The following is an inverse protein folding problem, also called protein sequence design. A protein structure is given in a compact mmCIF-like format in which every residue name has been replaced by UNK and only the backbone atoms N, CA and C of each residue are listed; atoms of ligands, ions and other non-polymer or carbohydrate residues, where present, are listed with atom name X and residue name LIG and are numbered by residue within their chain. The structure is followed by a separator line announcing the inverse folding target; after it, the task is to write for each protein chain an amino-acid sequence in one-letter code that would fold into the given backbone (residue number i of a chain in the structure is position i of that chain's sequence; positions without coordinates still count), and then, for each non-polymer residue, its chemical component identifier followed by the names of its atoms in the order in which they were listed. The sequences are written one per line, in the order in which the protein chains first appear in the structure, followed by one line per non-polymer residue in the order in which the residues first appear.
data_IF_509586616618
#
_entry.id   IF_509586616618
#
_cell.length_a   1.000
_cell.length_b   1.000
_cell.length_c   1.000
_cell.angle_alpha   90.00
_cell.angle_beta   90.00
_cell.angle_gamma   90.00
#
_symmetry.space_group_name_H-M   'P 1'
#
loop_
_entity.id
_entity.type
_entity.pdbx_description
1 polymer ?
#
# COMPACT_ATOMS: atom_id res chain seq x y z
N UNK A 1 -34.86 -22.52 53.42
CA UNK A 1 -34.84 -21.44 52.26
C UNK A 1 -33.46 -21.52 51.70
N UNK A 2 -33.81 -21.85 50.57
CA UNK A 2 -32.65 -22.41 49.99
C UNK A 2 -32.05 -21.27 49.02
N UNK A 3 -30.44 -20.92 49.20
CA UNK A 3 -29.90 -19.94 49.14
C UNK A 3 -28.97 -20.16 47.49
N UNK A 4 -29.36 -20.02 46.20
CA UNK A 4 -28.75 -19.89 44.99
C UNK A 4 -27.38 -19.67 45.01
N UNK A 5 -26.27 -19.88 44.61
CA UNK A 5 -25.12 -19.69 44.66
C UNK A 5 -24.93 -19.02 42.96
N UNK A 6 -25.19 -17.49 43.40
CA UNK A 6 -25.00 -16.63 41.72
C UNK A 6 -23.00 -16.82 41.36
N UNK A 7 -22.30 -17.26 41.71
CA UNK A 7 -21.10 -17.80 41.74
C UNK A 7 -20.92 -17.78 39.97
N UNK A 8 -21.72 -18.91 39.37
CA UNK A 8 -21.40 -19.03 38.23
C UNK A 8 -21.33 -18.84 37.05
N UNK A 9 -22.39 -17.82 37.38
CA UNK A 9 -22.83 -16.47 36.04
C UNK A 9 -21.94 -15.36 35.90
N UNK A 10 -21.22 -15.10 36.95
CA UNK A 10 -20.10 -14.16 37.11
C UNK A 10 -18.80 -14.77 36.24
N UNK A 11 -18.48 -15.79 36.38
CA UNK A 11 -17.34 -16.72 36.35
C UNK A 11 -17.82 -16.83 34.68
N UNK A 12 -18.69 -17.10 34.21
CA UNK A 12 -18.79 -17.53 32.51
C UNK A 12 -18.65 -15.77 31.90
N UNK A 13 -19.46 -15.24 32.69
CA UNK A 13 -19.22 -13.57 32.21
C UNK A 13 -18.00 -13.11 31.86
N UNK A 14 -17.07 -13.69 32.57
CA UNK A 14 -15.61 -12.37 33.14
C UNK A 14 -15.03 -13.45 31.84
N UNK A 15 -15.17 -15.17 31.53
CA UNK A 15 -14.81 -15.61 30.93
C UNK A 15 -14.84 -15.20 29.02
N UNK A 16 -15.98 -15.05 29.05
CA UNK A 16 -16.49 -14.33 28.04
C UNK A 16 -15.78 -12.98 28.13
N UNK A 17 -15.62 -12.57 28.92
CA UNK A 17 -15.01 -10.69 28.27
C UNK A 17 -13.41 -10.84 28.35
N UNK A 18 -12.67 -12.06 28.75
CA UNK A 18 -11.46 -12.49 28.84
C UNK A 18 -11.15 -12.73 27.46
N UNK A 19 -12.14 -13.68 27.22
CA UNK A 19 -11.58 -13.82 25.23
C UNK A 19 -11.90 -13.38 24.03
N UNK A 20 -13.24 -12.53 24.52
CA UNK A 20 -13.63 -11.46 23.46
C UNK A 20 -12.99 -10.12 23.81
N UNK A 21 -11.87 -10.10 24.87
CA UNK A 21 -10.50 -9.09 24.92
C UNK A 21 -9.47 -9.35 24.06
N UNK A 22 -8.74 -10.61 24.14
CA UNK A 22 -8.14 -11.66 23.73
C UNK A 22 -8.09 -11.45 22.14
N UNK A 23 -9.33 -12.23 21.75
CA UNK A 23 -9.75 -12.05 19.71
C UNK A 23 -9.98 -10.82 19.44
N UNK A 24 -10.13 -9.61 20.51
CA UNK A 24 -10.28 -8.45 19.56
C UNK A 24 -8.95 -7.72 19.76
N UNK A 25 -7.71 -8.19 20.52
CA UNK A 25 -6.64 -7.42 20.86
C UNK A 25 -5.46 -8.62 19.47
N UNK A 26 -5.97 -9.68 19.48
CA UNK A 26 -5.80 -10.60 18.22
C UNK A 26 -6.42 -9.85 16.48
N UNK A 27 -6.68 -9.94 16.68
CA UNK A 27 -7.45 -9.27 15.03
C UNK A 27 -7.08 -7.61 14.78
N UNK A 28 -6.74 -6.96 16.23
CA UNK A 28 -6.74 -5.32 16.00
C UNK A 28 -4.80 -5.62 15.18
N UNK A 29 -3.97 -6.38 16.11
CA UNK A 29 -2.27 -6.75 15.43
C UNK A 29 -2.24 -7.25 14.70
N UNK A 30 -3.07 -8.42 13.77
CA UNK A 30 -3.26 -8.73 13.08
C UNK A 30 -3.39 -7.98 12.00
N UNK A 31 -4.53 -6.71 12.08
CA UNK A 31 -4.68 -6.04 10.67
C UNK A 31 -3.55 -4.63 10.80
N UNK A 32 -3.03 -4.55 12.00
CA UNK A 32 -1.98 -3.29 11.92
C UNK A 32 -0.89 -4.31 11.31
N UNK A 33 -0.58 -5.64 11.14
CA UNK A 33 0.62 -6.40 10.75
C UNK A 33 0.39 -6.14 9.76
N UNK A 34 -1.03 -6.29 8.60
CA UNK A 34 -1.12 -6.65 7.08
C UNK A 34 -0.79 -5.27 6.43
N UNK A 35 -1.35 -4.32 7.25
CA UNK A 35 -1.64 -2.78 6.99
C UNK A 35 -0.06 -2.02 6.60
N UNK A 36 0.78 -2.62 7.92
CA UNK A 36 1.99 -2.44 7.60
C UNK A 36 3.24 -3.44 6.11
N UNK A 37 2.41 -4.44 5.87
CA UNK A 37 3.37 -5.36 5.33
C UNK A 37 2.71 -4.66 3.87
N UNK A 38 1.79 -4.01 3.23
CA UNK A 38 1.32 -3.19 2.51
C UNK A 38 1.45 -2.40 2.10
N UNK A 39 1.92 -1.54 3.33
CA UNK A 39 2.86 -0.07 2.48
C UNK A 39 4.19 -0.25 2.61
N UNK A 40 4.90 -1.02 3.34
CA UNK A 40 6.27 -1.81 2.90
C UNK A 40 6.10 -1.93 1.25
N UNK A 41 5.20 -3.35 1.44
CA UNK A 41 5.90 -4.04 -0.43
C UNK A 41 4.91 -2.65 -1.39
N UNK A 42 4.19 -1.85 -0.73
CA UNK A 42 4.18 -0.59 -1.99
C UNK A 42 4.99 0.10 -2.20
N UNK A 43 5.67 0.58 -1.06
CA UNK A 43 6.71 1.73 -1.23
C UNK A 43 8.02 0.60 -1.99
N UNK A 44 8.57 -0.31 -1.75
CA UNK A 44 9.22 -1.98 -2.77
C UNK A 44 8.67 -1.17 -3.92
N UNK A 45 7.74 -2.09 -4.28
CA UNK A 45 7.24 -1.45 -5.53
C UNK A 45 7.22 -0.56 -6.63
N UNK A 46 6.75 0.76 -6.27
CA UNK A 46 6.88 2.17 -6.19
C UNK A 46 8.62 2.71 -6.49
N UNK A 47 9.35 2.63 -5.47
CA UNK A 47 10.74 2.58 -5.79
C UNK A 47 11.10 2.25 -6.58
N UNK A 48 11.04 0.74 -7.19
CA UNK A 48 11.37 0.07 -8.34
C UNK A 48 11.07 0.59 -9.44
N UNK A 49 9.46 0.51 -9.59
CA UNK A 49 9.31 1.83 -10.69
C UNK A 49 9.88 3.15 -11.20
N UNK A 50 10.09 3.68 -10.07
CA UNK A 50 10.49 5.14 -10.45
C UNK A 50 12.63 4.88 -10.77
N UNK A 51 13.11 3.77 -10.15
CA UNK A 51 14.47 3.73 -10.69
C UNK A 51 14.52 3.29 -12.33
N UNK A 52 13.85 2.42 -12.33
CA UNK A 52 12.84 2.11 -13.92
C UNK A 52 13.04 2.97 -14.70
N UNK A 53 11.90 4.28 -14.07
CA UNK A 53 11.70 5.39 -15.32
C UNK A 53 12.84 5.88 -15.25
N UNK A 54 13.63 5.90 -14.45
CA UNK A 54 14.88 6.63 -14.15
C UNK A 54 15.75 5.99 -15.33
N UNK A 55 16.25 4.90 -15.27
CA UNK A 55 17.02 4.12 -16.65
C UNK A 55 15.84 4.08 -17.53
N UNK A 56 15.21 4.05 -17.54
CA UNK A 56 14.73 4.75 -19.50
C UNK A 56 14.77 6.00 -19.83
N UNK A 57 14.48 7.28 -18.86
CA UNK A 57 14.79 8.46 -19.16
C UNK A 57 15.94 8.51 -19.54
N UNK A 58 17.04 8.04 -18.62
CA UNK A 58 18.53 7.52 -19.11
C UNK A 58 18.86 7.82 -20.53
N UNK A 59 18.32 6.44 -20.78
CA UNK A 59 18.57 6.01 -22.81
C UNK A 59 18.33 7.15 -23.39
N UNK A 60 17.25 8.43 -22.96
CA UNK A 60 16.83 9.10 -24.14
C UNK A 60 17.81 9.88 -23.23
N UNK A 61 18.55 10.20 -23.18
CA UNK A 61 19.74 11.10 -22.55
C UNK A 61 20.90 11.29 -23.76
N UNK A 62 21.21 12.19 -24.10
CA UNK A 62 22.32 12.44 -25.07
C UNK A 62 23.92 12.66 -24.19
N UNK A 63 24.56 11.47 -24.27
CA UNK A 63 25.42 10.87 -23.30
C UNK A 63 26.52 11.04 -24.69
N UNK A 64 27.69 12.22 -24.12
CA UNK A 64 28.78 12.30 -25.54
C UNK A 64 30.54 12.61 -24.46
N UNK A 65 30.91 11.75 -25.16
CA UNK A 65 32.57 12.39 -24.67
C UNK A 65 32.93 11.30 -23.36
N UNK A 66 31.81 10.50 -22.63
CA UNK A 66 32.29 10.27 -21.05
C UNK A 66 33.36 9.27 -21.57
N UNK A 67 34.35 10.00 -20.49
CA UNK A 67 35.80 8.87 -20.26
C UNK A 67 35.98 8.12 -19.11
N UNK A 68 35.23 8.06 -18.23
CA UNK A 68 35.28 7.22 -17.12
C UNK A 68 33.61 7.18 -16.76
N UNK A 69 32.83 8.13 -16.19
CA UNK A 69 31.97 8.45 -15.51
C UNK A 69 30.95 9.76 -15.65
N UNK A 70 29.94 9.76 -16.53
CA UNK A 70 28.82 11.00 -16.31
C UNK A 70 27.60 10.51 -15.64
N UNK A 71 27.33 11.64 -14.41
CA UNK A 71 25.50 11.25 -13.89
C UNK A 71 25.24 12.41 -13.88
N UNK A 72 23.75 12.18 -14.31
CA UNK A 72 23.05 13.32 -14.84
C UNK A 72 21.84 12.43 -13.27
N UNK A 73 20.65 13.62 -13.33
CA UNK A 73 19.74 13.80 -12.18
C UNK A 73 18.43 14.01 -13.00
N UNK A 74 17.58 12.89 -12.37
CA UNK A 74 15.64 13.01 -13.08
C UNK A 74 15.34 14.05 -12.00
N UNK A 75 15.30 15.00 -12.37
CA UNK A 75 13.90 16.09 -11.66
C UNK A 75 12.69 15.70 -10.62
N UNK A 76 12.05 14.48 -11.34
CA UNK A 76 10.54 14.15 -10.36
C UNK A 76 10.96 13.21 -9.13
N UNK A 77 12.34 12.68 -9.42
CA UNK A 77 12.32 11.85 -8.10
C UNK A 77 13.61 12.23 -7.31
N UNK A 78 14.33 13.24 -8.20
CA UNK A 78 16.05 13.30 -8.11
C UNK A 78 16.76 12.17 -7.34
N UNK A 79 16.62 10.96 -8.16
CA UNK A 79 16.99 9.54 -8.97
C UNK A 79 17.77 10.37 -9.71
N UNK A 80 19.32 9.40 -9.11
CA UNK A 80 20.56 9.40 -10.04
C UNK A 80 20.99 8.89 -11.44
N UNK A 81 21.16 9.15 -12.80
CA UNK A 81 21.11 8.03 -13.74
C UNK A 81 23.19 8.35 -13.90
N UNK A 82 23.71 7.62 -13.89
CA UNK A 82 25.24 7.22 -14.56
C UNK A 82 25.24 6.75 -15.19
N UNK A 83 26.31 7.14 -16.25
CA UNK A 83 26.45 6.09 -17.34
C UNK A 83 28.55 6.04 -17.07
N UNK A 84 28.86 4.73 -17.70
CA UNK A 84 30.05 4.43 -17.60
C UNK A 84 30.54 3.82 -18.16
N UNK A 85 32.12 4.21 -18.60
CA UNK A 85 32.86 3.27 -19.95
C UNK A 85 33.29 2.32 -19.44
N UNK A 86 33.13 1.07 -19.97
CA UNK A 86 34.21 -0.35 -19.21
C UNK A 86 34.94 -0.44 -20.08
N UNK A 87 34.42 0.01 -21.43
CA UNK A 87 35.66 -0.95 -22.56
C UNK A 87 35.44 0.50 -24.10
N UNK A 88 36.43 0.14 -24.42
CA UNK A 88 36.26 1.25 -26.24
C UNK A 88 34.42 0.88 -26.36
N UNK A 89 33.82 -0.70 -26.51
CA UNK A 89 32.98 -1.02 -26.82
C UNK A 89 31.90 -1.33 -25.76
N UNK A 90 32.44 -1.10 -24.69
CA UNK A 90 31.08 -1.88 -23.62
C UNK A 90 30.49 -0.31 -22.41
N UNK A 91 29.59 0.00 -22.41
CA UNK A 91 28.96 0.77 -21.34
C UNK A 91 28.27 0.22 -20.73
N UNK A 92 27.87 0.72 -19.11
CA UNK A 92 27.30 0.12 -17.91
C UNK A 92 26.19 1.77 -17.76
N UNK A 93 24.90 1.98 -18.14
CA UNK A 93 24.04 2.54 -17.40
C UNK A 93 23.46 2.09 -15.52
N UNK A 94 23.43 3.17 -14.75
CA UNK A 94 23.50 2.59 -13.41
C UNK A 94 22.01 4.08 -12.86
N UNK A 95 21.22 3.58 -12.64
CA UNK A 95 20.19 4.34 -11.91
C UNK A 95 20.08 3.79 -10.52
N UNK A 96 19.90 5.40 -9.76
CA UNK A 96 19.81 5.26 -7.87
C UNK A 96 18.97 6.12 -7.55
N UNK A 97 17.91 5.38 -6.55
CA UNK A 97 17.31 6.03 -5.58
C UNK A 97 17.51 5.36 -4.31
N UNK A 98 17.26 5.99 -3.19
CA UNK A 98 17.25 5.45 -1.89
C UNK A 98 17.64 4.25 -1.67
N UNK A 99 18.65 3.93 -1.82
CA UNK A 99 19.45 2.27 -1.88
C UNK A 99 19.31 1.64 -2.87
N UNK A 100 17.79 2.18 -3.34
CA UNK A 100 17.80 1.22 -5.14
C UNK A 100 18.91 1.07 -5.72
N UNK A 101 19.46 0.52 -6.51
CA UNK A 101 20.21 0.61 -7.60
C UNK A 101 19.84 -0.29 -9.03
N UNK A 102 19.51 0.01 -9.88
CA UNK A 102 19.06 -1.02 -11.14
C UNK A 102 20.32 -0.37 -12.52
N UNK A 103 20.70 -1.64 -12.83
CA UNK A 103 21.78 -1.67 -13.76
C UNK A 103 20.90 -1.90 -15.18
N UNK A 104 21.92 -1.06 -16.47
CA UNK A 104 21.89 -1.63 -17.52
C UNK A 104 23.24 -1.75 -18.72
N UNK A 105 23.54 -2.59 -18.84
CA UNK A 105 24.42 -2.90 -20.34
C UNK A 105 23.98 -2.16 -21.70
N UNK A 106 25.15 -1.74 -22.01
CA UNK A 106 24.85 -1.33 -23.36
C UNK A 106 26.16 -1.32 -23.82
N UNK A 107 26.53 -1.28 -25.51
CA UNK A 107 27.16 -1.00 -26.14
C UNK A 107 27.75 -0.03 -27.25
N UNK A 108 28.70 0.78 -27.59
CA UNK A 108 29.20 1.90 -28.34
C UNK A 108 29.63 0.93 -29.89
N UNK A 109 28.15 1.51 -30.80
CA UNK A 109 28.91 1.23 -32.50
C UNK A 109 28.19 2.51 -32.92
N UNK A 110 29.57 2.72 -33.64
CA UNK A 110 29.70 3.89 -34.33
C UNK A 110 29.88 5.17 -33.90
N UNK A 111 30.23 5.12 -32.47
CA UNK A 111 30.14 6.17 -31.21
C UNK A 111 28.96 6.70 -30.83
N UNK A 112 27.91 5.88 -31.11
CA UNK A 112 26.29 5.84 -30.42
C UNK A 112 26.09 4.52 -29.67
N UNK A 113 25.56 5.00 -28.65
CA UNK A 113 25.26 3.94 -27.41
C UNK A 113 24.36 3.33 -27.56
N UNK A 114 23.60 2.19 -27.21
CA UNK A 114 23.17 1.03 -28.07
C UNK A 114 22.93 0.34 -26.79
N UNK A 115 21.90 0.67 -25.87
CA UNK A 115 21.54 -0.26 -24.77
C UNK A 115 20.61 -1.64 -25.29
N UNK A 116 20.91 -2.84 -24.39
CA UNK A 116 20.57 -3.76 -24.53
C UNK A 116 19.00 -4.10 -24.50
N UNK A 117 18.22 -4.65 -25.62
CA UNK A 117 16.81 -4.29 -25.17
C UNK A 117 16.01 -5.07 -24.52
N UNK A 118 16.05 -5.79 -23.95
CA UNK A 118 15.96 -6.14 -22.49
C UNK A 118 17.05 -6.58 -21.39
N UNK A 119 16.56 -6.42 -20.67
CA UNK A 119 17.68 -6.25 -18.87
C UNK A 119 17.87 -5.27 -18.36
N UNK A 120 17.31 -5.13 -17.65
CA UNK A 120 17.66 -4.03 -16.29
C UNK A 120 18.18 -5.31 -15.40
N UNK A 121 19.21 -5.14 -14.18
CA UNK A 121 19.41 -6.09 -13.32
C UNK A 121 19.19 -4.98 -11.73
N UNK A 122 19.16 -5.77 -11.18
CA UNK A 122 19.32 -5.02 -9.65
C UNK A 122 20.88 -5.79 -8.62
N UNK A 123 21.13 -6.76 -9.85
CA UNK A 123 22.53 -7.44 -9.47
C UNK A 123 23.39 -6.23 -9.89
N UNK A 124 24.70 -5.90 -9.19
CA UNK A 124 25.75 -5.41 -10.50
C UNK A 124 26.21 -6.44 -11.50
N UNK A 125 26.53 -6.09 -12.76
CA UNK A 125 26.72 -6.85 -13.71
C UNK A 125 28.07 -7.61 -13.85
N UNK A 126 28.90 -6.56 -13.04
CA UNK A 126 30.59 -5.94 -12.92
C UNK A 126 31.21 -7.21 -11.91
N UNK A 127 32.68 -7.88 -12.04
CA UNK A 127 33.76 -8.63 -11.68
C UNK A 127 33.71 -7.87 -10.47
N UNK A 128 34.45 -6.50 -10.44
CA UNK A 128 34.97 -5.71 -9.38
C UNK A 128 33.58 -4.86 -8.61
N UNK A 129 33.38 -4.97 -7.83
CA UNK A 129 32.56 -4.22 -6.89
C UNK A 129 32.77 -2.67 -6.75
N UNK A 130 34.14 -2.26 -6.80
CA UNK A 130 34.92 -0.94 -7.37
C UNK A 130 33.79 -0.25 -8.58
N UNK A 131 34.14 -0.98 -9.36
CA UNK A 131 33.31 -0.22 -10.48
C UNK A 131 31.83 -0.26 -10.51
N UNK A 132 30.97 -0.72 -9.34
CA UNK A 132 29.68 -0.40 -9.04
C UNK A 132 29.33 0.26 -8.47
N UNK A 133 30.36 1.40 -7.60
CA UNK A 133 30.06 2.45 -6.82
C UNK A 133 30.14 3.70 -7.90
N UNK A 134 28.55 3.91 -7.31
CA UNK A 134 28.29 5.08 -7.67
C UNK A 134 28.37 6.16 -6.77
N UNK A 135 28.80 7.79 -7.05
CA UNK A 135 29.00 8.64 -5.86
C UNK A 135 28.04 8.95 -4.98
N UNK A 136 27.98 8.49 -3.80
CA UNK A 136 26.74 8.97 -2.96
C UNK A 136 27.20 10.00 -2.27
N UNK A 137 26.55 11.18 -2.22
CA UNK A 137 26.58 12.03 -1.59
C UNK A 137 26.42 11.61 -0.31
N UNK A 138 27.62 11.37 0.61
CA UNK A 138 27.27 10.73 1.92
C UNK A 138 26.96 11.86 2.78
N UNK A 139 25.53 11.78 3.14
CA UNK A 139 25.05 13.21 3.98
C UNK A 139 26.27 12.92 5.30
N UNK A 140 26.30 14.22 5.81
CA UNK A 140 27.59 13.91 6.81
C UNK A 140 26.44 13.83 8.02
N UNK A 141 27.27 12.57 8.77
CA UNK A 141 26.86 12.18 10.28
C UNK A 141 26.13 12.98 10.99
N UNK A 142 24.96 12.69 11.68
CA UNK A 142 24.45 13.71 12.71
C UNK A 142 25.33 13.62 13.70
N UNK A 143 25.32 14.68 14.78
CA UNK A 143 25.97 14.97 16.02
C UNK A 143 25.04 14.18 17.18
N UNK A 144 25.59 13.40 17.81
CA UNK A 144 25.33 12.44 18.82
C UNK A 144 24.18 13.35 19.75
N UNK A 145 24.52 14.46 20.38
CA UNK A 145 23.51 14.99 21.07
C UNK A 145 22.04 15.68 20.34
N UNK A 146 21.80 15.55 18.75
CA UNK A 146 21.37 15.88 17.83
C UNK A 146 20.20 14.49 17.49
N UNK A 147 21.21 13.81 18.02
CA UNK A 147 20.10 12.18 17.50
C UNK A 147 19.76 11.60 19.14
N UNK A 148 19.71 11.98 20.32
CA UNK A 148 19.51 12.52 21.85
C UNK A 148 17.90 12.93 21.50
N UNK A 149 18.25 14.50 20.98
CA UNK A 149 17.02 15.10 21.20
C UNK A 149 15.93 14.68 20.14
N UNK A 150 16.24 14.41 19.24
CA UNK A 150 15.46 13.63 18.09
C UNK A 150 14.78 12.75 19.04
N UNK A 151 15.39 11.34 19.49
CA UNK A 151 14.96 10.58 20.26
C UNK A 151 13.82 10.66 21.08
N UNK A 152 14.04 11.66 22.05
CA UNK A 152 13.16 12.53 23.02
C UNK A 152 11.85 13.22 22.71
N UNK A 153 12.28 13.85 21.43
CA UNK A 153 10.88 13.85 20.74
C UNK A 153 9.53 13.37 19.96
N UNK A 154 10.61 11.99 19.78
CA UNK A 154 9.88 11.35 18.54
C UNK A 154 9.17 10.38 19.58
N UNK A 155 9.59 10.00 20.96
CA UNK A 155 9.19 9.49 22.48
C UNK A 155 8.15 10.07 22.47
N UNK A 156 8.10 11.61 22.25
CA UNK A 156 7.34 12.33 23.21
C UNK A 156 5.76 12.41 22.28
N UNK A 157 6.27 12.40 20.95
CA UNK A 157 5.38 12.36 19.57
C UNK A 157 4.15 11.23 19.57
N UNK A 158 5.24 10.03 19.50
CA UNK A 158 4.66 8.31 19.36
C UNK A 158 3.79 8.08 20.40
N UNK A 159 3.83 8.86 21.85
CA UNK A 159 3.22 8.19 22.81
C UNK A 159 1.91 9.21 23.11
N UNK A 160 1.89 10.74 22.28
CA UNK A 160 1.38 11.46 22.17
C UNK A 160 0.07 11.26 21.00
N UNK A 161 0.65 10.80 19.94
CA UNK A 161 -0.41 10.20 18.89
C UNK A 161 -1.07 8.80 18.77
N UNK A 162 -0.28 7.68 19.95
CA UNK A 162 -0.82 6.59 20.25
C UNK A 162 -2.02 6.57 20.35
N UNK A 163 -3.06 7.12 21.38
CA UNK A 163 -4.45 7.47 21.70
C UNK A 163 -5.15 7.27 19.87
N UNK A 164 -4.30 8.28 19.33
CA UNK A 164 -5.24 9.10 18.05
C UNK A 164 -5.27 7.72 16.82
N UNK A 165 -4.05 7.29 16.96
CA UNK A 165 -4.03 6.20 15.47
C UNK A 165 -5.23 5.20 16.35
N UNK A 166 -5.40 5.05 17.10
CA UNK A 166 -6.53 3.74 17.88
C UNK A 166 -8.09 4.11 17.25
N UNK A 167 -8.15 5.52 17.48
CA UNK A 167 -9.66 6.05 17.33
C UNK A 167 -9.73 6.24 15.46
N UNK A 168 -8.95 6.77 15.12
CA UNK A 168 -8.70 6.56 13.46
C UNK A 168 -8.92 5.30 12.54
N UNK A 169 -7.72 3.91 13.12
CA UNK A 169 -7.58 2.59 12.85
C UNK A 169 -9.35 2.47 12.73
N UNK A 170 -10.07 2.38 13.83
CA UNK A 170 -11.53 1.75 14.33
C UNK A 170 -12.57 2.70 13.31
N UNK A 171 -12.14 4.22 12.73
CA UNK A 171 -12.86 4.50 11.85
C UNK A 171 -12.64 4.34 10.65
N UNK A 172 -11.45 3.89 10.09
CA UNK A 172 -11.35 3.63 8.93
C UNK A 172 -12.03 1.68 8.51
N UNK A 173 -12.18 1.04 9.73
CA UNK A 173 -12.98 -0.41 9.43
C UNK A 173 -14.25 0.06 9.45
N UNK A 174 -14.80 0.87 9.99
CA UNK A 174 -16.06 1.63 9.87
C UNK A 174 -16.75 1.75 8.75
N UNK A 175 -15.69 2.80 8.37
CA UNK A 175 -16.18 3.46 6.84
C UNK A 175 -15.89 2.22 5.70
N UNK A 176 -14.83 1.25 5.91
CA UNK A 176 -15.09 0.63 4.68
C UNK A 176 -16.08 -0.19 4.49
N UNK A 177 -16.64 -0.53 6.34
CA UNK A 177 -17.57 -1.70 6.23
C UNK A 177 -18.83 -0.88 5.75
N UNK A 178 -19.46 -0.03 5.65
CA UNK A 178 -20.76 0.52 5.16
C UNK A 178 -20.49 0.94 3.89
N UNK A 179 -18.97 0.80 3.44
CA UNK A 179 -19.01 1.44 1.41
C UNK A 179 -19.43 -0.30 1.04
N UNK A 180 -18.94 -1.19 1.68
CA UNK A 180 -19.44 -2.99 1.47
C UNK A 180 -20.92 -2.80 1.28
N UNK A 181 -21.50 -2.24 2.47
CA UNK A 181 -23.37 -2.35 2.81
C UNK A 181 -23.84 -1.78 1.81
N UNK A 182 -23.24 -0.66 1.58
CA UNK A 182 -23.81 0.16 0.21
C UNK A 182 -23.72 -0.13 -1.43
N UNK A 183 -22.76 -0.85 -1.84
CA UNK A 183 -22.05 -1.73 -2.89
C UNK A 183 -23.24 -3.25 -2.69
N UNK A 184 -23.29 -3.65 -1.61
CA UNK A 184 -24.28 -4.94 -1.86
C UNK A 184 -25.44 -4.69 -1.53
N UNK A 185 -26.04 -3.72 -1.09
CA UNK A 185 -27.84 -2.93 -1.26
C UNK A 185 -27.78 -2.46 -2.82
N UNK A 186 -26.99 -2.22 -3.43
CA UNK A 186 -27.09 -1.12 -4.69
C UNK A 186 -27.46 -2.62 -5.86
N UNK A 187 -26.48 -3.73 -5.42
CA UNK A 187 -26.26 -4.94 -5.98
C UNK A 187 -27.77 -5.58 -5.87
N UNK A 188 -28.48 -5.57 -4.81
CA UNK A 188 -29.89 -6.18 -4.04
C UNK A 188 -30.91 -5.37 -5.15
N UNK A 189 -30.86 -3.81 -5.49
CA UNK A 189 -32.17 -2.59 -5.73
C UNK A 189 -31.92 -3.52 -6.81
N UNK A 190 -31.06 -4.35 -7.77
CA UNK A 190 -31.36 -4.99 -8.98
C UNK A 190 -33.16 -5.26 -9.47
N UNK A 191 -33.70 -5.24 -10.64
CA UNK A 191 -34.98 -5.72 -11.03
C UNK A 191 -34.74 -7.32 -10.58
N UNK A 192 -33.71 -7.87 -11.12
CA UNK A 192 -33.84 -9.17 -10.53
C UNK A 192 -32.84 -9.84 -9.18
N UNK A 193 -33.37 -10.63 -8.27
CA UNK A 193 -33.04 -10.97 -6.90
C UNK A 193 -31.89 -11.58 -7.06
N UNK A 194 -30.63 -11.10 -6.69
CA UNK A 194 -29.48 -12.12 -6.27
C UNK A 194 -29.48 -12.55 -5.20
N UNK A 195 -28.65 -13.85 -4.96
CA UNK A 195 -28.05 -14.36 -3.66
C UNK A 195 -27.21 -13.75 -2.78
N UNK A 196 -27.78 -13.15 -1.80
CA UNK A 196 -26.77 -12.64 -1.30
C UNK A 196 -25.67 -13.00 -0.54
N UNK A 197 -24.09 -12.94 -0.29
CA UNK A 197 -23.03 -13.26 -0.14
C UNK A 197 -23.15 -13.87 1.36
N UNK A 198 -22.10 -14.91 1.47
CA UNK A 198 -22.55 -16.14 2.80
C UNK A 198 -22.60 -15.00 4.19
N UNK A 199 -23.61 -15.20 4.86
CA UNK A 199 -23.53 -14.31 6.19
C UNK A 199 -23.83 -13.29 6.30
N UNK A 200 -24.60 -12.64 4.74
CA UNK A 200 -25.33 -11.64 4.82
C UNK A 200 -26.80 -11.56 4.23
N UNK A 201 -27.55 -10.81 5.51
CA UNK A 201 -29.47 -11.19 5.30
C UNK A 201 -29.35 -9.88 4.36
N UNK A 202 -30.68 -10.26 3.09
CA UNK A 202 -31.27 -9.31 2.95
C UNK A 202 -32.79 -9.45 2.91
N UNK A 203 -33.63 -8.04 3.57
CA UNK A 203 -34.82 -7.92 2.94
C UNK A 203 -35.25 -6.79 2.23
N UNK A 204 -35.82 -7.48 1.20
CA UNK A 204 -36.49 -6.64 0.12
C UNK A 204 -37.86 -6.70 -0.07
N UNK A 205 -38.28 -5.54 -0.30
CA UNK A 205 -39.53 -4.87 -0.28
C UNK A 205 -39.45 -4.31 -1.56
N UNK A 206 -41.07 -4.60 -2.49
CA UNK A 206 -41.37 -4.33 -3.56
C UNK A 206 -42.59 -3.60 -3.59
N UNK A 207 -42.78 -1.99 -4.30
CA UNK A 207 -43.75 -1.16 -4.81
C UNK A 207 -44.02 -1.42 -5.61
N UNK A 208 -45.19 -1.56 -6.32
CA UNK A 208 -45.66 -0.75 -7.72
C UNK A 208 -46.21 0.42 -7.97
N UNK A 209 -45.61 1.99 -8.08
CA UNK A 209 -46.12 3.21 -8.40
C UNK A 209 -46.31 3.52 -9.68
N UNK A 210 -47.33 3.95 -10.42
CA UNK A 210 -47.41 4.64 -11.58
C UNK A 210 -46.66 4.03 -12.62
N UNK A 211 -46.80 2.67 -13.36
CA UNK A 211 -45.75 1.94 -13.73
C UNK A 211 -44.57 1.95 -13.84
N UNK A 212 -44.00 1.74 -12.49
CA UNK A 212 -42.54 2.36 -12.07
C UNK A 212 -42.46 1.24 -11.10
N UNK A 213 -41.84 0.06 -10.75
CA UNK A 213 -41.20 -0.55 -9.71
C UNK A 213 -40.26 -0.09 -8.44
N UNK A 214 -40.62 0.33 -7.54
CA UNK A 214 -40.01 0.71 -6.70
C UNK A 214 -39.44 -0.51 -5.57
N UNK A 215 -37.94 -1.10 -5.89
CA UNK A 215 -37.13 -1.92 -5.10
C UNK A 215 -36.65 -1.17 -3.52
N UNK A 216 -36.92 -1.62 -2.50
CA UNK A 216 -36.29 -1.35 -1.24
C UNK A 216 -35.91 -2.53 -0.86
N UNK A 217 -34.67 -2.57 -0.44
CA UNK A 217 -33.52 -3.42 0.47
C UNK A 217 -33.00 -2.65 1.72
N UNK A 218 -33.19 -3.82 2.34
CA UNK A 218 -32.86 -3.78 3.73
C UNK A 218 -31.46 -4.39 3.50
N UNK A 219 -30.92 -3.97 3.81
CA UNK A 219 -28.86 -4.87 4.37
C UNK A 219 -28.81 -5.50 5.49
N UNK A 220 -28.69 -6.34 5.83
CA UNK A 220 -27.75 -6.62 7.00
C UNK A 220 -26.46 -7.18 7.21
N UNK A 221 -25.30 -6.90 7.57
CA UNK A 221 -24.20 -7.39 7.37
C UNK A 221 -23.89 -8.26 8.30
N UNK A 222 -23.32 -9.17 8.24
CA UNK A 222 -22.61 -10.49 9.18
C UNK A 222 -22.25 -9.92 10.76
N UNK A 223 -21.48 -8.51 10.77
CA UNK A 223 -21.57 -7.97 12.31
C UNK A 223 -22.81 -7.70 12.71
N UNK A 224 -23.86 -7.57 12.11
CA UNK A 224 -25.29 -6.84 12.80
C UNK A 224 -25.59 -5.61 12.29
N UNK A 225 -24.87 -4.81 11.44
CA UNK A 225 -25.17 -3.58 11.10
C UNK A 225 -25.97 -3.38 10.06
N UNK A 226 -26.98 -2.65 9.88
CA UNK A 226 -27.78 -2.75 8.76
C UNK A 226 -27.55 -1.13 8.04
N UNK A 227 -28.31 -1.16 6.44
CA UNK A 227 -28.19 -0.24 5.82
C UNK A 227 -29.27 -0.41 4.56
N UNK A 228 -30.31 0.62 4.32
CA UNK A 228 -31.31 0.49 3.84
C UNK A 228 -30.98 1.37 2.46
N UNK A 229 -31.87 1.06 1.31
CA UNK A 229 -31.26 1.76 -0.37
C UNK A 229 -32.85 1.43 -0.76
N UNK A 230 -33.14 1.97 -1.42
CA UNK A 230 -34.67 2.30 -2.57
C UNK A 230 -33.71 2.92 -3.73
N UNK A 231 -34.45 1.78 -5.31
CA UNK A 231 -34.24 2.41 -6.32
C UNK A 231 -35.23 2.47 -7.34
N UNK A 232 -35.77 3.03 -7.87
CA UNK A 232 -37.28 3.13 -9.12
C UNK A 232 -36.45 2.63 -10.17
N UNK A 233 -37.48 1.49 -10.99
CA UNK A 233 -36.93 0.94 -11.83
C UNK A 233 -38.12 1.42 -13.15
N UNK A 234 -38.42 2.54 -13.92
CA UNK A 234 -39.39 2.23 -14.85
C UNK A 234 -39.03 2.30 -16.18
N UNK A 235 -40.19 1.97 -16.98
CA UNK A 235 -39.72 1.24 -18.28
C UNK A 235 -39.45 2.35 -19.25
N UNK A 236 -38.64 1.75 -20.23
CA UNK A 236 -38.37 3.30 -21.25
C UNK A 236 -39.78 3.19 -22.46
N UNK A 237 -40.13 4.45 -22.54
CA UNK A 237 -41.24 4.78 -22.89
C UNK A 237 -41.03 4.87 -24.29
#
# INVERSE_FOLDING_TARGET
MNRERGASSLILALLILILGSLLLQGVNQQQASYAARVTTQSLAIQRQALVQSALEWGREQLWSGVTEMECRRYSPSGARVCLRRLSENEVVMAAQDDGMTLWRLGNVIQGSIVFSPHGWSDFCPLKEVALCRIPLNLQRGFSLPEVLVAMVLMVMIVTALSGYQRVLMHSFALRHQYLQIWRQAWQQTALYPFSPAEGWKANRMQTTQSGCVSISVTMVSPSGRQGQMTRLHCPNR
#
